data_IF_651354131147
#
_entry.id   IF_651354131147
#
_cell.length_a   1.000
_cell.length_b   1.000
_cell.length_c   1.000
_cell.angle_alpha   90.00
_cell.angle_beta   90.00
_cell.angle_gamma   90.00
#
_symmetry.space_group_name_H-M   'P 1'
#
loop_
_entity.id
_entity.type
_entity.pdbx_description
1 polymer ?
#
# COMPACT_ATOMS: atom_id res chain seq x y z
N UNK A 1 -13.00 -3.68 27.09
CA UNK A 1 -13.45 -5.26 27.51
C UNK A 1 -12.97 -6.23 28.47
N UNK A 2 -13.69 -6.82 29.52
CA UNK A 2 -12.97 -7.24 30.78
C UNK A 2 -11.90 -8.20 30.44
N UNK A 3 -10.40 -8.48 31.00
CA UNK A 3 -9.23 -9.08 30.88
C UNK A 3 -9.75 -10.61 30.16
N UNK A 4 -10.69 -11.11 30.98
CA UNK A 4 -10.84 -12.76 30.72
C UNK A 4 -11.98 -12.77 29.53
N UNK A 5 -12.33 -11.65 28.80
CA UNK A 5 -13.08 -12.05 27.04
C UNK A 5 -11.84 -11.66 26.23
N UNK A 6 -10.93 -10.76 26.68
CA UNK A 6 -9.98 -10.78 25.73
C UNK A 6 -9.01 -12.10 25.42
N UNK A 7 -8.47 -13.11 25.81
CA UNK A 7 -8.28 -14.26 25.89
C UNK A 7 -9.13 -15.62 25.40
N UNK A 8 -10.41 -15.38 25.69
CA UNK A 8 -11.37 -16.48 25.23
C UNK A 8 -11.38 -15.65 23.60
N UNK A 9 -11.26 -14.74 22.71
CA UNK A 9 -11.04 -14.72 21.28
C UNK A 9 -9.57 -14.89 20.79
N UNK A 10 -8.72 -14.54 21.80
CA UNK A 10 -7.01 -14.86 21.37
C UNK A 10 -6.41 -14.97 22.74
N UNK A 11 -5.81 -16.11 21.88
CA UNK A 11 -4.96 -17.05 22.95
C UNK A 11 -3.28 -15.91 23.85
N UNK A 12 -3.01 -15.05 22.73
CA UNK A 12 -2.26 -13.88 22.79
C UNK A 12 -2.44 -12.55 22.23
N UNK A 13 -1.62 -11.80 22.32
CA UNK A 13 -1.18 -10.81 22.24
C UNK A 13 -0.49 -10.15 20.59
N UNK A 14 0.21 -11.48 20.57
CA UNK A 14 0.96 -11.78 19.22
C UNK A 14 -0.43 -12.64 18.26
N UNK A 15 -1.03 -13.50 18.67
CA UNK A 15 -2.61 -13.82 17.87
C UNK A 15 -3.43 -12.64 18.28
N UNK A 16 -3.59 -12.22 18.37
CA UNK A 16 -4.45 -10.81 18.34
C UNK A 16 -3.70 -9.83 17.02
N UNK A 17 -2.66 -9.30 17.27
CA UNK A 17 -1.88 -8.45 16.05
C UNK A 17 -1.81 -9.41 14.58
N UNK A 18 -1.64 -10.63 14.96
CA UNK A 18 -1.80 -11.52 13.49
C UNK A 18 -2.79 -11.44 12.83
N UNK A 19 -3.85 -11.33 13.88
CA UNK A 19 -5.46 -11.57 13.51
C UNK A 19 -6.10 -10.46 13.20
N UNK A 20 -5.47 -9.28 13.67
CA UNK A 20 -5.66 -7.48 12.93
C UNK A 20 -4.94 -7.34 12.09
N UNK A 21 -3.74 -7.91 11.50
CA UNK A 21 -3.21 -7.91 10.40
C UNK A 21 -4.10 -8.07 9.10
N UNK A 22 -4.66 -9.45 9.51
CA UNK A 22 -5.10 -10.26 8.45
C UNK A 22 -6.68 -9.49 8.27
N UNK A 23 -6.90 -9.06 8.94
CA UNK A 23 -8.78 -8.00 8.84
C UNK A 23 -8.13 -7.23 8.03
N UNK A 24 -7.15 -6.59 8.56
CA UNK A 24 -6.52 -5.39 7.27
C UNK A 24 -6.36 -5.24 6.23
N UNK A 25 -5.52 -6.54 6.21
CA UNK A 25 -5.41 -7.06 4.95
C UNK A 25 -7.06 -7.28 3.96
N UNK A 26 -7.61 -8.16 4.38
CA UNK A 26 -8.88 -8.11 4.18
C UNK A 26 -9.11 -6.88 3.42
N UNK A 27 -9.68 -5.90 4.36
CA UNK A 27 -10.54 -4.27 3.90
C UNK A 27 -9.76 -3.69 2.78
N UNK A 28 -8.71 -4.21 1.94
CA UNK A 28 -8.27 -3.52 1.15
C UNK A 28 -8.08 -4.98 -0.81
N UNK A 29 -8.77 -5.58 -0.21
CA UNK A 29 -9.05 -7.01 -1.30
C UNK A 29 -9.29 -6.44 -2.63
N UNK A 30 -11.10 -5.81 -2.03
CA UNK A 30 -11.83 -5.47 -2.81
C UNK A 30 -11.26 -4.15 -3.79
N UNK A 31 -10.82 -3.28 -2.84
CA UNK A 31 -9.46 -2.05 -3.63
C UNK A 31 -8.86 -2.67 -4.86
N UNK A 32 -7.95 -3.64 -4.08
CA UNK A 32 -7.06 -4.28 -5.08
C UNK A 32 -7.65 -4.93 -6.34
N UNK A 33 -8.53 -5.43 -6.57
CA UNK A 33 -9.19 -6.01 -7.30
C UNK A 33 -10.02 -5.24 -8.40
N UNK A 34 -9.98 -4.39 -8.00
CA UNK A 34 -11.40 -2.80 -8.92
C UNK A 34 -9.94 -1.89 -9.42
N UNK A 35 -8.63 -1.94 -9.09
CA UNK A 35 -7.62 -0.86 -9.50
C UNK A 35 -6.55 -1.67 -9.88
N UNK A 36 -5.82 -1.92 -9.08
CA UNK A 36 -4.20 -2.28 -9.26
C UNK A 36 -4.44 -3.95 -10.32
N UNK A 37 -5.34 -4.50 -9.89
CA UNK A 37 -5.65 -6.12 -10.60
C UNK A 37 -6.61 -5.88 -11.90
N UNK A 38 -7.02 -4.80 -12.03
CA UNK A 38 -8.26 -4.62 -13.35
C UNK A 38 -7.32 -4.07 -14.54
N UNK A 39 -7.05 -5.61 -14.79
CA UNK A 39 -6.62 -5.35 -16.43
C UNK A 39 -6.74 -4.72 -17.35
N UNK A 40 -8.52 -4.38 -17.74
CA UNK A 40 -9.52 -3.48 -18.53
C UNK A 40 -8.55 -2.28 -18.34
N UNK A 41 -8.35 -2.18 -17.92
CA UNK A 41 -7.37 -0.56 -17.59
C UNK A 41 -5.83 -0.04 -18.03
N UNK A 42 -5.42 0.98 -18.53
CA UNK A 42 -4.32 1.12 -19.07
C UNK A 42 -3.13 1.64 -17.54
N UNK A 43 -2.11 1.13 -16.94
CA UNK A 43 -1.38 0.56 -15.87
C UNK A 43 -1.07 2.39 -15.48
N UNK A 44 -0.89 3.54 -15.81
CA UNK A 44 -1.29 4.69 -15.13
C UNK A 44 -3.10 5.09 -14.69
N UNK A 45 -3.81 4.57 -15.09
CA UNK A 45 -5.09 4.39 -14.17
C UNK A 45 -5.41 3.21 -13.10
N UNK A 46 -4.52 2.21 -13.29
CA UNK A 46 -4.67 1.28 -12.41
C UNK A 46 -4.34 1.77 -10.75
N UNK A 47 -3.12 2.34 -11.12
CA UNK A 47 -1.95 3.07 -10.05
C UNK A 47 -2.93 4.21 -9.50
N UNK A 48 -3.80 5.19 -10.45
CA UNK A 48 -4.19 6.67 -9.95
C UNK A 48 -5.43 5.86 -9.17
N UNK A 49 -6.23 4.78 -9.71
CA UNK A 49 -7.80 4.71 -9.11
C UNK A 49 -7.60 3.90 -7.42
N UNK A 50 -6.15 3.48 -7.58
CA UNK A 50 -5.68 2.64 -6.30
C UNK A 50 -5.17 3.71 -5.12
N UNK A 51 -4.79 4.99 -5.64
CA UNK A 51 -4.70 5.94 -4.93
C UNK A 51 -5.23 6.71 -4.51
N UNK A 52 -5.87 6.66 -5.53
CA UNK A 52 -7.47 8.34 -5.34
C UNK A 52 -8.42 7.29 -4.03
N UNK A 53 -8.53 6.39 -4.70
CA UNK A 53 -9.88 5.22 -3.39
C UNK A 53 -9.27 5.02 -2.56
N UNK A 54 -7.89 4.51 -2.07
CA UNK A 54 -7.16 4.23 -1.04
C UNK A 54 -6.92 5.95 0.08
N UNK A 55 -6.87 7.46 -0.48
CA UNK A 55 -7.47 8.56 0.14
C UNK A 55 -8.40 8.57 0.48
N UNK A 56 -9.56 8.16 -0.63
CA UNK A 56 -10.87 8.34 0.37
C UNK A 56 -11.17 7.38 1.35
N UNK A 57 -10.26 6.50 1.72
CA UNK A 57 -10.38 5.79 3.17
C UNK A 57 -9.66 5.79 3.88
N UNK A 58 -8.37 6.50 3.97
CA UNK A 58 -7.88 7.01 5.13
C UNK A 58 -8.43 8.55 5.55
N UNK A 59 -8.91 9.32 4.76
CA UNK A 59 -10.11 10.54 4.74
C UNK A 59 -11.29 10.04 5.63
N UNK A 60 -12.00 8.99 5.69
CA UNK A 60 -12.94 8.45 6.49
C UNK A 60 -12.34 8.85 8.25
N UNK A 61 -11.50 7.68 8.91
CA UNK A 61 -11.18 7.89 9.85
C UNK A 61 -9.50 8.88 9.81
N UNK A 62 -9.66 10.00 9.74
CA UNK A 62 -8.52 10.72 10.22
C UNK A 62 -7.70 10.53 11.13
N UNK A 63 -8.00 10.23 12.20
CA UNK A 63 -7.28 9.67 13.65
C UNK A 63 -6.71 8.27 13.81
N UNK A 64 -7.31 7.40 12.60
CA UNK A 64 -6.88 6.37 12.95
C UNK A 64 -5.62 6.03 11.24
N UNK A 65 -5.59 7.09 10.76
CA UNK A 65 -4.70 7.37 9.51
C UNK A 65 -3.02 6.75 9.42
N UNK A 66 -2.98 5.94 9.03
CA UNK A 66 -1.70 5.70 8.65
C UNK A 66 -1.79 3.95 7.86
N UNK A 67 -0.53 3.40 7.92
CA UNK A 67 -0.18 1.81 7.47
C UNK A 67 -0.12 1.08 8.74
N UNK A 68 -1.28 0.16 9.32
CA UNK A 68 -1.11 -0.62 10.32
C UNK A 68 -0.32 -1.67 10.00
N UNK A 69 0.63 -1.77 8.96
CA UNK A 69 1.38 -2.99 9.13
C UNK A 69 2.98 -2.39 8.72
N UNK A 70 2.90 -0.96 8.29
CA UNK A 70 3.93 -0.08 8.95
C UNK A 70 4.18 -0.02 10.15
N UNK A 71 3.05 0.41 10.77
CA UNK A 71 3.10 0.57 12.10
C UNK A 71 3.36 -1.16 12.70
N UNK A 72 3.13 -1.86 12.81
CA UNK A 72 3.45 -2.93 13.85
C UNK A 72 4.79 -3.34 13.30
N UNK A 73 5.25 -2.78 11.73
CA UNK A 73 6.42 -3.25 11.04
C UNK A 73 7.59 -2.35 12.24
N UNK A 74 7.34 -1.51 12.41
CA UNK A 74 8.41 -0.43 13.32
C UNK A 74 7.76 -1.09 14.41
N UNK A 75 7.57 -1.56 14.97
CA UNK A 75 6.96 -1.48 16.63
C UNK A 75 7.16 -2.79 17.19
N UNK A 76 6.74 -3.83 16.70
CA UNK A 76 6.93 -5.28 17.37
C UNK A 76 7.18 -6.03 16.72
N UNK A 77 7.71 -5.94 15.03
CA UNK A 77 8.32 -7.08 14.27
C UNK A 77 9.69 -7.52 14.54
N UNK A 78 10.71 -7.07 15.51
CA UNK A 78 11.70 -7.01 16.00
C UNK A 78 11.80 -8.21 17.64
N UNK A 79 10.77 -8.51 17.59
CA UNK A 79 10.23 -8.88 19.14
C UNK A 79 9.68 -10.20 18.96
N UNK A 80 9.12 -10.61 17.23
CA UNK A 80 8.17 -11.62 16.89
C UNK A 80 8.48 -12.22 15.73
N UNK A 81 8.75 -13.24 15.47
CA UNK A 81 9.41 -14.05 14.01
C UNK A 81 8.12 -14.32 13.12
N UNK A 82 6.98 -14.55 13.49
CA UNK A 82 5.82 -14.43 13.12
C UNK A 82 5.18 -13.43 12.31
N UNK A 83 5.12 -12.25 13.56
CA UNK A 83 4.51 -11.04 13.01
C UNK A 83 5.39 -10.46 11.61
N UNK A 84 6.74 -10.52 12.09
CA UNK A 84 7.85 -10.21 10.66
C UNK A 84 7.57 -10.99 9.55
N UNK A 85 7.03 -12.11 9.38
CA UNK A 85 7.23 -13.25 8.78
C UNK A 85 5.40 -12.55 7.82
N UNK A 86 4.63 -12.36 8.55
CA UNK A 86 3.22 -11.60 7.95
C UNK A 86 3.61 -10.24 7.91
N UNK A 87 4.11 -9.39 8.43
CA UNK A 87 4.39 -8.53 7.72
C UNK A 87 5.05 -8.10 6.34
N UNK A 88 6.15 -8.81 6.33
CA UNK A 88 7.38 -9.11 5.19
C UNK A 88 6.22 -9.63 3.96
N UNK A 89 5.18 -10.55 4.52
CA UNK A 89 4.30 -11.15 3.37
C UNK A 89 3.28 -10.18 2.73
N UNK A 90 2.83 -9.32 3.65
CA UNK A 90 2.00 -8.02 2.97
C UNK A 90 2.54 -7.58 2.34
N UNK A 91 3.97 -6.76 2.62
CA UNK A 91 4.68 -5.93 1.46
C UNK A 91 5.01 -6.99 0.09
N UNK A 92 5.50 -8.19 0.34
CA UNK A 92 5.29 -8.75 -0.93
C UNK A 92 4.79 -8.99 -1.88
N UNK A 93 3.20 -8.92 -1.32
CA UNK A 93 2.31 -9.25 -1.78
C UNK A 93 1.95 -7.91 -2.52
N UNK A 94 1.53 -6.85 -1.84
CA UNK A 94 1.61 -5.83 -2.02
C UNK A 94 2.68 -5.04 -3.79
N UNK A 95 3.94 -5.51 -3.81
CA UNK A 95 4.93 -5.60 -4.77
C UNK A 95 4.61 -6.18 -5.50
N UNK A 96 4.05 -7.22 -5.57
CA UNK A 96 3.68 -8.28 -6.56
C UNK A 96 2.77 -7.45 -7.50
N UNK A 97 1.82 -6.83 -6.72
CA UNK A 97 0.81 -6.29 -7.29
C UNK A 97 1.17 -5.13 -8.62
N UNK A 98 1.24 -4.49 -7.59
CA UNK A 98 2.63 -3.33 -8.29
C UNK A 98 3.54 -3.47 -9.21
N UNK A 99 3.82 -4.31 -9.12
CA UNK A 99 5.47 -5.56 -10.22
C UNK A 99 4.30 -5.54 -11.78
N UNK A 100 2.91 -6.25 -11.58
CA UNK A 100 2.51 -6.65 -12.68
C UNK A 100 2.14 -5.21 -13.38
N UNK A 101 1.32 -4.16 -12.60
CA UNK A 101 1.11 -2.98 -13.22
C UNK A 101 1.97 -2.26 -13.90
N UNK A 102 3.55 -2.01 -13.51
CA UNK A 102 4.62 -1.33 -13.92
C UNK A 102 5.39 -2.47 -15.13
N UNK A 103 5.59 -4.15 -14.92
CA UNK A 103 5.13 -4.97 -16.18
C UNK A 103 4.81 -4.40 -17.72
N UNK A 104 3.26 -4.08 -17.17
CA UNK A 104 2.29 -3.05 -18.46
C UNK A 104 2.78 -2.42 -19.00
N UNK A 105 3.13 -1.25 -18.01
CA UNK A 105 3.47 0.01 -18.54
C UNK A 105 4.55 -0.02 -19.17
N UNK A 106 5.97 -1.23 -18.96
CA UNK A 106 7.21 -1.01 -19.72
C UNK A 106 6.73 -1.47 -21.18
N UNK A 107 5.64 -2.79 -21.30
CA UNK A 107 5.56 -3.40 -22.20
C UNK A 107 4.77 -2.57 -23.26
N UNK A 108 3.70 -1.53 -22.92
CA UNK A 108 3.44 -0.13 -23.31
C UNK A 108 4.08 0.86 -23.84
N UNK A 109 5.52 0.57 -23.27
CA UNK A 109 6.46 2.05 -23.49
C UNK A 109 5.51 3.77 -22.50
N UNK A 110 5.37 3.21 -21.58
CA UNK A 110 4.58 4.12 -20.82
C UNK A 110 5.00 4.06 -19.44
N UNK A 111 6.43 3.45 -19.09
CA UNK A 111 7.00 3.46 -18.04
C UNK A 111 8.10 4.43 -18.26
N UNK A 112 8.32 4.92 -17.37
CA UNK A 112 10.11 6.19 -16.98
C UNK A 112 11.29 5.05 -17.33
N UNK A 113 11.67 5.60 -18.49
CA UNK A 113 13.19 5.14 -18.97
C UNK A 113 14.50 5.06 -18.05
N UNK A 114 14.09 5.36 -16.90
CA UNK A 114 14.79 5.33 -16.26
C UNK A 114 14.63 4.38 -14.61
N UNK A 115 13.70 3.71 -15.02
CA UNK A 115 13.09 2.76 -14.05
C UNK A 115 12.89 1.47 -14.63
N UNK A 116 13.37 0.46 -13.81
CA UNK A 116 12.62 -1.27 -14.22
C UNK A 116 11.19 -0.89 -13.18
N UNK A 117 10.57 -1.99 -13.29
CA UNK A 117 9.22 -2.27 -13.08
C UNK A 117 9.46 -2.53 -11.90
N UNK A 118 10.59 -3.50 -11.08
CA UNK A 118 11.03 -3.31 -9.65
C UNK A 118 11.09 -2.10 -9.08
N UNK A 119 11.73 -0.94 -9.63
CA UNK A 119 12.30 0.14 -8.76
C UNK A 119 11.14 0.81 -8.48
N UNK A 120 10.22 0.77 -9.67
CA UNK A 120 8.62 1.48 -9.61
C UNK A 120 7.40 0.97 -8.36
N UNK A 121 7.86 -0.28 -8.38
CA UNK A 121 7.21 -0.64 -7.07
C UNK A 121 7.63 -0.42 -6.02
N UNK A 122 8.89 -0.88 -5.92
CA UNK A 122 9.20 -0.07 -4.58
C UNK A 122 9.43 1.53 -4.35
N UNK A 123 9.51 2.42 -5.47
CA UNK A 123 8.95 3.87 -5.00
C UNK A 123 7.67 3.74 -4.78
N UNK A 124 6.62 3.50 -4.95
CA UNK A 124 5.32 3.65 -4.52
C UNK A 124 5.25 3.00 -3.51
N UNK A 125 5.90 1.82 -2.80
CA UNK A 125 5.60 1.47 -1.31
C UNK A 125 5.99 2.24 -0.24
N UNK A 126 7.55 2.74 -0.57
CA UNK A 126 8.83 3.23 -0.33
C UNK A 126 7.87 4.39 0.10
N UNK A 127 7.51 5.65 -0.65
CA UNK A 127 6.83 6.72 -0.60
C UNK A 127 5.94 6.65 -0.31
N UNK A 128 4.53 6.08 0.26
CA UNK A 128 3.48 5.91 0.72
C UNK A 128 4.10 5.71 2.25
N UNK A 129 4.60 4.54 2.71
CA UNK A 129 4.85 4.47 4.01
C UNK A 129 5.60 5.50 4.55
N UNK A 130 6.48 6.29 4.46
CA UNK A 130 6.75 7.94 4.33
C UNK A 130 5.91 8.54 4.47
N UNK A 131 4.73 9.49 3.22
CA UNK A 131 3.46 9.62 3.30
C UNK A 131 2.70 9.46 4.57
N UNK A 132 2.48 7.92 4.98
CA UNK A 132 1.67 8.00 5.94
C UNK A 132 2.27 7.89 7.42
N UNK A 133 3.07 8.25 7.51
CA UNK A 133 4.02 9.07 8.78
C UNK A 133 3.74 10.32 9.28
N UNK A 134 3.80 10.95 8.13
CA UNK A 134 3.45 12.43 8.06
C UNK A 134 2.02 12.52 7.95
N UNK A 135 1.23 12.04 7.46
CA UNK A 135 0.16 11.93 7.60
C UNK A 135 -0.51 12.18 8.97
N UNK A 136 0.28 11.05 10.05
CA UNK A 136 0.06 10.71 11.23
C UNK A 136 0.60 11.59 12.28
N UNK A 137 1.61 12.56 12.22
CA UNK A 137 2.43 13.39 12.66
C UNK A 137 1.40 15.32 12.35
N UNK A 138 1.02 15.07 11.09
CA UNK A 138 0.23 16.48 10.65
C UNK A 138 -1.03 16.25 10.85
N UNK A 139 -1.58 15.40 11.12
CA UNK A 139 -3.17 15.54 11.66
C UNK A 139 -4.28 15.59 10.33
N UNK A 140 -3.27 15.32 9.08
CA UNK A 140 -3.68 15.90 7.60
C UNK A 140 -3.47 14.90 6.52
N UNK A 141 -4.35 14.70 5.59
CA UNK A 141 -4.10 13.97 4.54
C UNK A 141 -3.28 15.01 3.09
N UNK A 142 -2.86 16.27 3.87
CA UNK A 142 -2.21 17.07 2.55
C UNK A 142 -1.19 16.62 2.12
N UNK A 143 -0.38 15.60 2.93
CA UNK A 143 1.07 14.64 2.30
C UNK A 143 0.73 13.68 1.34
N UNK A 144 -0.35 13.09 1.06
CA UNK A 144 -1.05 12.11 0.17
C UNK A 144 -0.97 12.99 -1.00
N UNK A 145 -0.94 14.43 -1.26
CA UNK A 145 -1.02 14.90 -2.86
C UNK A 145 0.31 14.45 -3.44
N UNK A 146 1.31 14.24 -2.15
CA UNK A 146 2.54 13.65 -3.10
C UNK A 146 2.27 12.35 -3.92
N UNK A 147 1.56 11.71 -3.85
CA UNK A 147 1.56 10.32 -4.18
C UNK A 147 0.38 10.68 -5.27
N UNK A 148 -0.53 11.48 -5.52
CA UNK A 148 -1.31 11.46 -6.41
C UNK A 148 -1.20 12.84 -7.58
N UNK A 149 -0.18 13.70 -7.17
CA UNK A 149 -0.02 14.26 -7.94
C UNK A 149 1.56 14.31 -8.91
N UNK A 150 2.59 14.36 -7.64
CA UNK A 150 3.80 14.11 -8.25
C UNK A 150 4.59 12.38 -8.78
N UNK A 151 4.08 11.39 -7.68
CA UNK A 151 4.88 10.60 -8.07
C UNK A 151 4.65 9.83 -9.45
N UNK A 152 2.95 10.04 -9.88
CA UNK A 152 2.83 9.28 -11.37
C UNK A 152 3.44 10.00 -12.01
N UNK A 153 3.94 11.19 -12.04
CA UNK A 153 4.88 11.69 -13.27
C UNK A 153 5.89 11.51 -13.27
N UNK A 154 6.80 11.19 -12.05
CA UNK A 154 8.06 10.17 -12.28
C UNK A 154 7.93 9.09 -12.52
N UNK A 155 6.87 8.07 -12.49
CA UNK A 155 6.59 6.82 -12.65
C UNK A 155 6.38 6.65 -14.29
N UNK A 156 5.26 7.37 -14.90
CA UNK A 156 5.05 7.29 -16.27
C UNK A 156 5.32 8.20 -16.96
N UNK A 157 6.17 7.78 -18.44
CA UNK A 157 5.83 8.66 -19.44
C UNK A 157 4.92 9.14 -20.42
N UNK A 158 5.18 9.65 -21.30
CA UNK A 158 4.12 9.61 -22.38
C UNK A 158 4.15 8.33 -23.36
N UNK A 159 3.42 7.95 -24.35
CA UNK A 159 3.91 7.14 -25.09
C UNK A 159 5.03 7.97 -26.14
N UNK A 160 5.74 7.31 -26.48
CA UNK A 160 6.11 7.68 -27.88
C UNK A 160 5.54 8.34 -28.85
N UNK A 161 4.61 9.34 -29.13
CA UNK A 161 4.14 9.47 -30.90
C UNK A 161 4.70 8.89 -31.82
N UNK A 162 4.29 7.75 -32.07
CA UNK A 162 4.36 7.20 -33.71
C UNK A 162 4.77 8.03 -34.55
N UNK A 163 5.96 7.83 -35.33
CA UNK A 163 6.13 8.75 -36.04
C UNK A 163 6.44 8.82 -37.63
#
# INVERSE_FOLDING_TARGET
MPKGSFYNLFPSKEEFACATLDAYIETFQQLRKDTLLNNTLIPRVRLMDWLNRHREYIEREPDAAGCLAGIIGQTISGNSGKIRQKVSAFFSFWESDLLNVFNDAQHAQTLSPVMSPESAAKLVINSYEGVMIRIRVEGSTHPYDFLTQTLPDMIFCKPATAS
#
